data_IF_601349468026
#
_entry.id   IF_601349468026
#
_cell.length_a   1.000
_cell.length_b   1.000
_cell.length_c   1.000
_cell.angle_alpha   90.00
_cell.angle_beta   90.00
_cell.angle_gamma   90.00
#
_symmetry.space_group_name_H-M   'P 1'
#
loop_
_entity.id
_entity.type
_entity.pdbx_description
1 polymer ?
#
# COMPACT_ATOMS: atom_id res chain seq x y z
N UNK A 1 -1.98 7.78 -6.05
CA UNK A 1 -0.79 6.95 -5.38
C UNK A 1 0.25 7.14 -4.52
N UNK A 2 0.58 6.86 -3.36
CA UNK A 2 2.07 7.30 -3.02
C UNK A 2 2.84 6.02 -3.27
N UNK A 3 4.12 6.56 -3.65
CA UNK A 3 4.99 5.47 -3.53
C UNK A 3 5.68 5.56 -1.92
N UNK A 4 6.04 4.78 -1.14
CA UNK A 4 6.69 4.64 0.30
C UNK A 4 7.85 3.42 -0.23
N UNK A 5 8.95 3.72 0.59
CA UNK A 5 9.90 2.32 0.85
C UNK A 5 9.41 1.62 2.24
N UNK A 6 9.57 2.33 3.28
CA UNK A 6 8.95 1.29 4.65
C UNK A 6 6.93 1.55 4.36
N UNK A 7 6.36 0.67 4.40
CA UNK A 7 4.96 1.06 4.63
C UNK A 7 4.36 0.41 5.58
N UNK A 8 5.03 -0.31 6.59
CA UNK A 8 4.94 0.18 8.52
C UNK A 8 5.18 1.40 8.65
N UNK A 9 6.46 1.80 8.68
CA UNK A 9 6.86 3.21 8.80
C UNK A 9 5.52 4.35 8.59
N UNK A 10 5.45 3.93 7.32
CA UNK A 10 4.77 5.28 6.59
C UNK A 10 3.31 5.49 7.50
N UNK A 11 2.69 3.97 7.41
CA UNK A 11 1.31 3.82 7.97
C UNK A 11 1.15 4.29 9.76
N UNK A 12 2.36 4.07 10.27
CA UNK A 12 2.18 4.53 11.89
C UNK A 12 2.58 5.56 11.94
N UNK A 13 3.28 6.73 10.89
CA UNK A 13 3.38 8.14 10.60
C UNK A 13 1.99 8.68 10.42
N UNK A 14 0.92 8.22 9.24
CA UNK A 14 -0.47 8.12 9.03
C UNK A 14 -0.86 8.14 10.51
N UNK A 15 -1.15 7.13 11.09
CA UNK A 15 -1.88 6.54 12.52
C UNK A 15 -1.31 7.92 13.38
N UNK A 16 -0.56 7.91 13.69
CA UNK A 16 0.30 8.91 14.91
C UNK A 16 -0.36 10.32 14.35
N UNK A 17 0.01 10.80 13.13
CA UNK A 17 -1.20 12.25 12.51
C UNK A 17 -2.85 12.25 12.80
N UNK A 18 -3.48 11.48 13.36
CA UNK A 18 -4.86 10.56 13.38
C UNK A 18 -5.59 10.20 12.08
N UNK A 19 -4.85 10.49 10.68
CA UNK A 19 -4.92 9.80 9.72
C UNK A 19 -5.89 8.54 9.75
N UNK A 20 -7.12 8.05 9.03
CA UNK A 20 -7.42 7.09 9.06
C UNK A 20 -6.91 6.38 7.68
N UNK A 21 -5.78 5.08 8.17
CA UNK A 21 -5.55 4.67 7.07
C UNK A 21 -5.92 3.17 7.27
N UNK A 22 -5.93 2.34 6.19
CA UNK A 22 -6.12 0.75 6.27
C UNK A 22 -4.77 0.05 7.25
N UNK A 23 -5.37 -0.94 7.69
CA UNK A 23 -4.36 -2.26 7.96
C UNK A 23 -3.83 -2.62 6.26
N UNK A 24 -2.31 -2.59 6.61
CA UNK A 24 -1.63 -3.68 5.06
C UNK A 24 -2.07 -4.80 4.58
N UNK A 25 -2.17 -4.77 3.18
CA UNK A 25 -2.73 -5.55 2.56
C UNK A 25 -1.65 -6.00 1.40
N UNK A 26 -1.83 -7.67 1.35
CA UNK A 26 -0.99 -7.78 -0.28
C UNK A 26 -2.57 -8.25 -1.21
N UNK A 27 -2.22 -8.61 -2.44
CA UNK A 27 -3.29 -9.25 -3.21
C UNK A 27 -2.37 -11.22 -3.22
N UNK A 28 -3.63 -11.70 -2.81
CA UNK A 28 -3.56 -13.16 -2.75
C UNK A 28 -2.90 -13.55 -4.64
N UNK A 29 -2.74 -12.79 -5.49
CA UNK A 29 -2.26 -13.60 -6.82
C UNK A 29 -0.77 -12.66 -6.90
N UNK A 30 -0.29 -11.87 -5.97
CA UNK A 30 0.99 -11.30 -5.72
C UNK A 30 1.12 -10.12 -6.86
N UNK A 31 -0.18 -9.77 -7.69
CA UNK A 31 -0.02 -8.36 -8.76
C UNK A 31 -1.05 -7.86 -7.99
N UNK A 32 -1.38 -6.64 -7.94
CA UNK A 32 -2.61 -5.97 -7.54
C UNK A 32 -3.21 -5.30 -9.09
N UNK A 33 -4.17 -6.23 -9.70
CA UNK A 33 -5.06 -5.89 -10.95
C UNK A 33 -6.50 -5.86 -10.51
N UNK A 34 -7.01 -6.24 -9.13
CA UNK A 34 -8.56 -6.25 -9.41
C UNK A 34 -9.33 -4.70 -8.61
N UNK A 35 -10.19 -4.36 -8.87
CA UNK A 35 -10.39 -2.96 -8.61
C UNK A 35 -11.33 -3.60 -7.61
N UNK A 36 -11.55 -2.57 -6.59
CA UNK A 36 -11.81 -2.53 -5.18
C UNK A 36 -11.35 -3.33 -4.38
N UNK A 37 -11.76 -3.96 -3.62
CA UNK A 37 -11.04 -4.61 -2.12
C UNK A 37 -10.90 -6.43 -2.21
N UNK A 38 -11.71 -6.85 -3.63
CA UNK A 38 -11.11 -7.83 -3.89
C UNK A 38 -9.75 -8.57 -3.94
N UNK A 39 -9.31 -9.86 -3.01
CA UNK A 39 -8.23 -10.64 -3.15
C UNK A 39 -7.07 -9.78 -2.56
N UNK A 40 -7.69 -9.28 -1.64
CA UNK A 40 -7.03 -7.93 -0.61
C UNK A 40 -6.99 -9.21 0.78
N UNK A 41 -5.79 -9.80 1.10
CA UNK A 41 -5.22 -10.41 2.19
C UNK A 41 -4.47 -9.54 3.01
N UNK A 42 -4.67 -9.72 4.18
CA UNK A 42 -4.21 -8.77 5.82
C UNK A 42 -2.75 -8.96 5.51
N UNK A 43 -2.09 -7.66 5.72
CA UNK A 43 -0.40 -8.21 6.16
C UNK A 43 0.36 -7.96 4.77
N UNK A 44 1.72 -7.49 4.99
CA UNK A 44 2.74 -7.60 3.98
C UNK A 44 2.65 -8.53 2.88
N UNK A 45 3.03 -8.55 1.41
CA UNK A 45 3.40 -9.53 0.97
C UNK A 45 4.54 -10.40 1.61
N UNK A 46 4.38 -11.83 2.14
CA UNK A 46 5.23 -12.48 2.72
C UNK A 46 6.32 -13.10 2.32
N UNK A 47 6.69 -12.99 0.82
CA UNK A 47 7.88 -12.70 0.61
C UNK A 47 8.49 -10.99 0.45
N UNK A 48 8.12 -10.12 1.03
CA UNK A 48 8.46 -8.86 0.67
C UNK A 48 9.25 -8.49 -0.71
N UNK A 49 8.20 -9.16 -1.46
CA UNK A 49 8.31 -8.18 -2.91
C UNK A 49 8.18 -7.05 -2.64
N UNK A 50 8.86 -6.24 -3.51
CA UNK A 50 9.04 -4.91 -4.04
C UNK A 50 7.40 -4.50 -4.82
N UNK A 51 6.68 -3.52 -4.82
CA UNK A 51 5.49 -3.27 -5.28
C UNK A 51 4.24 -4.41 -5.04
N UNK A 52 4.55 -4.94 -3.39
CA UNK A 52 3.39 -6.17 -3.41
C UNK A 52 2.79 -5.80 -2.13
N UNK A 53 3.25 -5.00 -1.35
CA UNK A 53 2.37 -4.48 -0.14
C UNK A 53 1.87 -3.26 -0.69
N UNK A 54 0.53 -3.00 0.08
CA UNK A 54 -0.25 -1.54 -0.37
C UNK A 54 -1.11 -1.44 1.18
N UNK A 55 -1.55 -0.10 1.58
CA UNK A 55 -2.54 0.78 2.25
C UNK A 55 -3.00 1.77 1.45
N UNK A 56 -4.35 1.90 2.08
CA UNK A 56 -5.49 2.56 1.68
C UNK A 56 -5.71 3.89 2.73
N UNK A 57 -5.96 4.84 2.22
CA UNK A 57 -6.99 6.12 3.01
C UNK A 57 -7.22 6.72 2.41
N UNK A 58 -8.19 8.00 2.43
CA UNK A 58 -9.19 9.20 1.79
C UNK A 58 -8.99 10.42 2.45
N UNK A 59 -8.61 11.16 1.53
CA UNK A 59 -8.35 12.84 2.09
C UNK A 59 -9.36 13.36 2.25
N UNK A 60 -9.60 14.38 2.78
CA UNK A 60 -10.73 15.18 3.41
C UNK A 60 -11.41 15.90 2.06
N UNK A 61 -10.66 15.43 1.18
CA UNK A 61 -11.69 15.77 -0.13
C UNK A 61 -12.72 15.39 -0.74
N UNK A 62 -12.11 13.98 -0.32
CA UNK A 62 -12.70 12.48 -0.45
C UNK A 62 -12.20 11.69 -1.81
N UNK A 63 -11.01 12.01 -1.78
CA UNK A 63 -10.17 11.27 -3.04
C UNK A 63 -9.63 9.97 -1.95
N UNK A 64 -9.82 8.73 -2.52
CA UNK A 64 -9.17 7.52 -2.70
C UNK A 64 -7.67 7.60 -3.14
N UNK A 65 -6.80 7.27 -1.75
CA UNK A 65 -5.54 7.14 -1.84
C UNK A 65 -4.96 5.35 -1.82
N UNK A 66 -3.77 5.19 -2.65
CA UNK A 66 -3.45 3.83 -2.21
C UNK A 66 -1.81 4.07 -2.48
N UNK A 67 -1.15 3.67 -1.04
CA UNK A 67 0.18 3.63 -0.78
C UNK A 67 0.52 2.20 -1.49
N UNK A 68 1.57 2.47 -1.74
CA UNK A 68 2.38 1.26 -2.42
C UNK A 68 3.86 1.00 -2.24
N UNK A 69 4.04 -0.14 -1.11
CA UNK A 69 5.78 -0.36 -1.08
C UNK A 69 6.54 -0.73 -2.12
N UNK A 70 7.55 0.26 -2.34
CA UNK A 70 8.49 -0.36 -3.63
C UNK A 70 9.79 -0.26 -2.73
N UNK A 71 10.40 -1.16 -2.68
CA UNK A 71 11.93 -1.35 -2.11
C UNK A 71 12.97 -0.54 -3.16
N UNK A 72 13.25 -1.80 -4.17
CA UNK A 72 13.51 -1.78 -5.61
C UNK A 72 13.03 -1.19 -7.19
N UNK A 73 13.25 -0.71 -7.41
CA UNK A 73 12.57 0.24 -8.53
C UNK A 73 13.24 -0.98 -9.89
N UNK A 74 12.11 -1.46 -10.05
CA UNK A 74 12.47 -2.28 -11.55
C UNK A 74 12.87 -1.63 -13.35
N UNK A 75 13.74 -1.84 -13.56
CA UNK A 75 14.32 -1.31 -14.82
C UNK A 75 13.26 -0.48 -15.73
N UNK A 76 13.39 0.74 -15.87
CA UNK A 76 13.25 1.93 -16.78
C UNK A 76 11.63 2.72 -16.13
N UNK A 77 12.00 2.35 -14.41
CA UNK A 77 11.19 3.13 -13.86
C UNK A 77 11.47 4.11 -12.95
N UNK A 78 11.40 5.75 -13.80
CA UNK A 78 12.35 6.53 -12.66
C UNK A 78 11.10 7.63 -11.40
#
# INVERSE_FOLDING_TARGET
MLIVHDIELAREQFVRRGVEISPIFHDEAGIFHRAGTQGRVPGLDPQRRSYCSWASFNDPDGNGWLLQEITTRLPGRV
#
